data_IF_517820262953
#
_entry.id   IF_517820262953
#
_cell.length_a   1.000
_cell.length_b   1.000
_cell.length_c   1.000
_cell.angle_alpha   90.00
_cell.angle_beta   90.00
_cell.angle_gamma   90.00
#
_symmetry.space_group_name_H-M   'P 1'
#
loop_
_entity.id
_entity.type
_entity.pdbx_description
1 polymer ?
#
# COMPACT_ATOMS: atom_id res chain seq x y z
N UNK A 1 45.32 7.45 29.66
CA UNK A 1 44.69 8.12 27.86
C UNK A 1 43.62 7.04 27.64
N UNK A 2 42.87 6.92 28.06
CA UNK A 2 41.91 5.20 27.45
C UNK A 2 41.26 5.84 25.93
N UNK A 3 41.91 5.32 24.36
CA UNK A 3 41.10 5.68 23.26
C UNK A 3 39.82 4.44 23.28
N UNK A 4 38.86 5.12 23.10
CA UNK A 4 37.97 4.22 23.01
C UNK A 4 36.95 3.63 21.76
N UNK A 5 37.50 2.94 21.18
CA UNK A 5 37.60 2.31 19.94
C UNK A 5 35.77 2.40 19.33
N UNK A 6 35.08 3.07 18.63
CA UNK A 6 34.11 2.94 18.71
C UNK A 6 33.82 1.83 17.47
N UNK A 7 32.97 1.35 17.22
CA UNK A 7 32.66 0.00 16.16
C UNK A 7 32.51 0.55 14.69
N UNK A 8 32.93 0.31 13.60
CA UNK A 8 32.74 0.92 12.08
C UNK A 8 31.41 1.05 12.01
N UNK A 9 30.59 2.09 11.79
CA UNK A 9 29.19 2.56 10.99
C UNK A 9 29.30 1.64 9.88
N UNK A 10 28.00 0.53 10.33
CA UNK A 10 27.60 0.19 8.73
C UNK A 10 27.36 0.75 7.59
N UNK A 11 27.80 0.51 6.01
CA UNK A 11 27.60 1.33 5.26
C UNK A 11 26.50 1.64 5.01
N UNK A 12 26.13 2.38 4.81
CA UNK A 12 25.04 3.12 3.91
C UNK A 12 24.38 2.49 3.09
N UNK A 13 23.11 1.61 3.22
CA UNK A 13 22.55 1.27 2.09
C UNK A 13 21.52 1.84 1.42
N UNK A 14 22.15 1.81 0.13
CA UNK A 14 20.97 3.29 -0.82
C UNK A 14 19.66 2.38 -0.55
N UNK A 15 18.79 3.33 -0.08
CA UNK A 15 16.89 2.75 0.16
C UNK A 15 16.63 3.22 -1.45
N UNK A 16 16.22 2.24 -1.90
CA UNK A 16 15.91 2.56 -3.90
C UNK A 16 14.29 2.54 -3.25
N UNK A 17 13.85 3.71 -3.35
CA UNK A 17 12.49 4.50 -3.77
C UNK A 17 11.87 4.46 -4.78
N UNK A 18 12.36 3.83 -5.67
CA UNK A 18 11.73 2.85 -6.73
C UNK A 18 10.13 2.34 -6.49
N UNK A 19 9.28 2.93 -6.73
CA UNK A 19 8.02 2.60 -7.07
C UNK A 19 8.04 0.76 -7.83
N UNK A 20 8.82 0.78 -8.09
CA UNK A 20 9.00 -0.71 -9.48
C UNK A 20 10.50 -1.04 -9.28
N UNK A 21 10.44 -2.73 -8.54
CA UNK A 21 11.36 -3.89 -8.86
C UNK A 21 11.83 -3.88 -10.11
N UNK A 22 13.02 -4.26 -10.64
CA UNK A 22 13.13 -4.80 -11.79
C UNK A 22 11.86 -5.49 -12.46
N UNK A 23 11.29 -5.88 -12.99
CA UNK A 23 10.38 -6.92 -13.33
C UNK A 23 10.78 -8.25 -13.66
N UNK A 24 11.18 -9.51 -13.00
CA UNK A 24 11.74 -10.25 -12.96
C UNK A 24 10.86 -11.07 -12.36
N UNK A 25 10.12 -11.74 -13.13
CA UNK A 25 9.59 -13.24 -13.08
C UNK A 25 8.09 -12.89 -12.19
N UNK A 26 7.49 -12.48 -11.76
CA UNK A 26 6.55 -11.99 -11.65
C UNK A 26 4.76 -12.23 -12.73
N UNK A 27 4.72 -13.29 -12.95
CA UNK A 27 3.42 -13.59 -13.46
C UNK A 27 2.32 -13.63 -13.16
N UNK A 28 1.41 -12.34 -12.78
CA UNK A 28 0.34 -12.28 -12.64
C UNK A 28 -0.50 -12.74 -12.75
N UNK A 29 -1.51 -13.40 -11.77
CA UNK A 29 -2.77 -14.04 -12.55
C UNK A 29 -3.52 -13.14 -13.29
N UNK A 30 -3.70 -13.44 -14.53
CA UNK A 30 -4.53 -12.73 -15.75
C UNK A 30 -5.92 -12.23 -15.32
N UNK A 31 -6.33 -10.50 -15.98
CA UNK A 31 -7.30 -9.96 -15.39
C UNK A 31 -7.93 -9.60 -16.56
N UNK A 32 -9.17 -9.81 -16.79
CA UNK A 32 -9.75 -9.29 -18.51
C UNK A 32 -10.47 -8.16 -17.52
N UNK A 33 -9.71 -6.39 -17.80
CA UNK A 33 -10.46 -5.78 -17.54
C UNK A 33 -11.26 -5.34 -18.52
N UNK A 34 -12.48 -4.59 -18.36
CA UNK A 34 -13.55 -4.01 -18.92
C UNK A 34 -14.94 -5.07 -19.17
N UNK A 35 -14.35 -6.35 -18.44
CA UNK A 35 -15.71 -7.56 -17.91
C UNK A 35 -17.00 -6.83 -17.52
N UNK A 36 -17.93 -7.26 -17.81
CA UNK A 36 -19.17 -6.91 -17.30
C UNK A 36 -19.97 -7.35 -16.62
N UNK A 37 -18.99 -8.27 -15.77
CA UNK A 37 -19.25 -9.02 -14.39
C UNK A 37 -17.95 -9.48 -13.43
N UNK A 38 -18.12 -9.56 -12.47
CA UNK A 38 -17.04 -10.56 -11.77
C UNK A 38 -16.44 -11.80 -12.37
N UNK A 39 -17.40 -12.25 -12.67
CA UNK A 39 -16.78 -13.68 -12.75
C UNK A 39 -16.02 -13.92 -13.91
N UNK A 40 -16.03 -13.08 -15.11
CA UNK A 40 -15.30 -13.18 -16.17
C UNK A 40 -14.40 -12.28 -16.13
N UNK A 41 -14.41 -11.07 -15.59
CA UNK A 41 -13.13 -10.73 -15.12
C UNK A 41 -11.88 -11.32 -13.99
N UNK A 42 -12.42 -11.95 -13.31
CA UNK A 42 -11.80 -12.99 -12.70
C UNK A 42 -11.04 -12.19 -11.52
N UNK A 43 -11.02 -12.66 -10.29
CA UNK A 43 -10.46 -12.33 -9.25
C UNK A 43 -9.43 -11.02 -8.77
N UNK A 44 -9.54 -10.06 -7.86
CA UNK A 44 -8.27 -9.53 -7.57
C UNK A 44 -7.63 -9.64 -6.45
N UNK A 45 -6.86 -9.84 -6.60
CA UNK A 45 -5.92 -10.12 -5.64
C UNK A 45 -4.63 -9.44 -5.05
N UNK A 46 -4.58 -9.01 -4.19
CA UNK A 46 -3.93 -7.70 -3.16
C UNK A 46 -2.95 -9.00 -2.21
N UNK A 47 -2.50 -9.91 -2.70
CA UNK A 47 -1.30 -10.80 -1.32
C UNK A 47 -0.10 -10.14 -1.11
N UNK A 48 0.34 -10.22 0.22
CA UNK A 48 1.32 -10.19 0.85
C UNK A 48 1.99 -11.13 0.89
N UNK A 49 1.83 -12.34 1.09
CA UNK A 49 2.36 -13.53 1.03
C UNK A 49 2.84 -14.81 -0.23
N UNK A 50 2.03 -14.24 -1.23
CA UNK A 50 2.34 -14.80 -2.26
C UNK A 50 2.54 -13.52 -3.41
N UNK A 51 3.55 -13.01 -3.63
CA UNK A 51 3.68 -11.48 -3.94
C UNK A 51 3.61 -12.07 -5.84
N UNK A 52 4.09 -13.33 -6.35
CA UNK A 52 4.13 -13.54 -7.47
C UNK A 52 2.04 -14.24 -8.33
N UNK A 53 1.82 -14.17 -6.83
CA UNK A 53 0.02 -14.13 -7.87
C UNK A 53 -0.61 -13.15 -7.70
N UNK A 54 -0.13 -12.09 -7.35
CA UNK A 54 -0.29 -10.58 -7.07
C UNK A 54 -1.08 -9.98 -8.30
N UNK A 55 -2.09 -9.30 -8.94
CA UNK A 55 -2.60 -8.80 -9.87
C UNK A 55 -3.28 -7.44 -9.41
N UNK A 56 -3.09 -6.87 -8.24
CA UNK A 56 -3.25 -5.65 -8.03
C UNK A 56 -1.85 -4.83 -7.98
N UNK A 57 -2.17 -3.74 -7.88
CA UNK A 57 -1.33 -2.55 -6.85
C UNK A 57 -1.91 -2.06 -5.94
N UNK A 58 -1.18 -1.86 -4.66
CA UNK A 58 -1.81 -1.01 -3.36
C UNK A 58 -0.83 -1.35 -2.08
N UNK A 59 -1.04 -0.61 -1.23
CA UNK A 59 -0.12 -0.26 -0.28
C UNK A 59 -1.11 -0.98 0.59
N UNK A 60 -0.98 -2.12 1.70
CA UNK A 60 -1.41 -2.52 2.33
C UNK A 60 -1.70 -2.08 4.05
N UNK A 61 -2.27 -1.58 4.18
CA UNK A 61 -2.59 -0.48 5.17
C UNK A 61 -3.49 0.81 5.05
N UNK A 62 -4.38 0.92 6.03
CA UNK A 62 -5.65 2.11 6.16
C UNK A 62 -5.42 3.08 5.69
N UNK A 63 -6.19 4.08 5.44
CA UNK A 63 -5.97 5.37 5.66
C UNK A 63 -4.44 5.75 5.51
N UNK A 64 -3.60 6.07 4.78
CA UNK A 64 -2.29 6.85 4.73
C UNK A 64 -1.42 6.15 5.72
N UNK A 65 -0.85 4.59 5.57
CA UNK A 65 0.30 3.82 6.47
C UNK A 65 1.37 5.44 6.40
N UNK A 66 1.92 6.03 5.46
CA UNK A 66 2.84 6.85 6.02
C UNK A 66 2.67 7.96 6.63
N UNK A 67 1.34 8.45 6.26
CA UNK A 67 1.51 9.77 6.52
C UNK A 67 1.17 10.02 8.02
N UNK A 68 -0.28 8.55 8.37
CA UNK A 68 -0.64 8.25 9.32
C UNK A 68 0.84 8.32 10.54
N UNK A 69 1.85 6.93 9.77
CA UNK A 69 2.69 6.91 10.92
C UNK A 69 3.75 8.27 11.08
N UNK A 70 3.93 8.92 10.19
CA UNK A 70 4.27 10.50 10.70
C UNK A 70 3.56 11.39 11.29
N UNK A 71 2.66 11.25 11.04
CA UNK A 71 1.79 12.12 12.14
C UNK A 71 1.44 11.69 13.76
N UNK A 72 1.69 10.14 13.92
CA UNK A 72 2.04 9.89 15.28
C UNK A 72 3.21 9.66 15.67
N UNK A 73 4.19 9.63 15.25
CA UNK A 73 5.78 10.32 15.42
C UNK A 73 6.15 11.45 15.78
N UNK A 74 5.27 12.25 14.98
CA UNK A 74 5.24 13.88 14.84
C UNK A 74 4.25 14.61 16.68
N UNK A 75 3.41 13.30 16.74
CA UNK A 75 2.65 14.11 18.13
C UNK A 75 1.48 14.71 17.46
N UNK A 76 1.10 14.79 16.16
CA UNK A 76 0.24 15.80 16.30
C UNK A 76 -1.36 14.42 15.78
N UNK A 77 -0.99 13.36 15.66
CA UNK A 77 -2.44 12.21 15.81
C UNK A 77 -2.24 11.39 16.85
N UNK A 78 -3.11 10.61 18.09
CA UNK A 78 -3.41 10.27 18.04
C UNK A 78 -3.47 8.49 17.74
N UNK A 79 -2.30 7.34 18.11
CA UNK A 79 -2.23 6.45 17.31
C UNK A 79 -3.55 5.44 17.63
N UNK A 80 -4.36 5.83 18.58
CA UNK A 80 -5.87 5.19 18.72
C UNK A 80 -7.22 5.88 18.29
N UNK A 81 -6.63 7.26 17.29
CA UNK A 81 -7.36 8.13 16.73
C UNK A 81 -8.39 6.92 15.68
N UNK A 82 -9.69 7.33 15.91
CA UNK A 82 -10.79 6.74 15.31
C UNK A 82 -11.01 7.18 14.38
N UNK A 83 -10.89 7.38 12.93
CA UNK A 83 -11.98 8.81 11.99
C UNK A 83 -13.25 8.46 12.26
N UNK A 84 -13.65 10.02 12.39
CA UNK A 84 -15.13 10.14 12.09
C UNK A 84 -15.16 10.30 10.69
N UNK A 85 -16.20 9.52 10.43
CA UNK A 85 -16.76 9.26 9.11
C UNK A 85 -18.11 9.85 8.66
N UNK A 86 -18.47 10.42 10.04
CA UNK A 86 -19.64 11.29 9.67
C UNK A 86 -19.82 12.29 8.43
N UNK A 87 -20.42 12.67 7.55
CA UNK A 87 -20.44 13.30 6.15
C UNK A 87 -19.64 12.93 4.89
N UNK A 88 -18.94 11.91 5.36
CA UNK A 88 -18.56 11.30 4.44
C UNK A 88 -19.14 10.27 3.24
N UNK A 89 -20.69 10.44 3.70
CA UNK A 89 -21.53 10.13 2.30
C UNK A 89 -21.09 11.05 1.47
N UNK A 90 -21.44 10.70 -0.01
CA UNK A 90 -21.47 11.56 -1.25
C UNK A 90 -22.54 12.21 -1.04
N UNK A 91 -21.93 13.44 -1.35
CA UNK A 91 -23.22 14.77 -1.63
C UNK A 91 -24.28 14.23 -2.58
N UNK A 92 -24.17 13.64 -3.57
CA UNK A 92 -25.25 12.89 -4.22
C UNK A 92 -25.07 11.81 -4.19
N UNK A 93 -26.57 11.31 -4.97
CA UNK A 93 -26.56 9.39 -5.13
C UNK A 93 -25.04 9.16 -6.39
N UNK A 94 -24.91 8.19 -5.78
CA UNK A 94 -24.14 7.96 -6.68
C UNK A 94 -24.61 6.55 -7.52
N UNK A 95 -25.28 6.37 -8.74
CA UNK A 95 -26.28 5.64 -9.43
C UNK A 95 -25.01 4.58 -9.62
N UNK A 96 -25.89 2.89 -9.72
CA UNK A 96 -24.90 1.74 -10.73
C UNK A 96 -24.58 2.12 -12.29
N UNK A 97 -22.91 2.55 -12.16
CA UNK A 97 -22.51 2.52 -13.04
C UNK A 97 -21.71 1.43 -13.71
N UNK A 98 -21.28 1.45 -14.71
CA UNK A 98 -21.00 0.02 -15.29
C UNK A 98 -19.61 -0.17 -14.91
N UNK A 99 -19.05 -1.06 -13.96
CA UNK A 99 -17.68 -1.38 -14.14
C UNK A 99 -17.33 -1.31 -14.91
N UNK A 100 -15.29 -0.87 -14.79
CA UNK A 100 -14.20 -0.87 -15.84
C UNK A 100 -13.70 -2.49 -16.06
#
# INVERSE_FOLDING_TARGET
MSLSDNPPKAPRRHIRLTSHPSAGAAQPVPLKWGAPSAAERGPVIATLTHPGRRNAIGVHSGAYGIYRALAIAAHTLDPNHRADLTNTAPAVAIGPFPQW
#
